data_IF_800110381453
#
_entry.id   IF_800110381453
#
_cell.length_a   1.000
_cell.length_b   1.000
_cell.length_c   1.000
_cell.angle_alpha   90.00
_cell.angle_beta   90.00
_cell.angle_gamma   90.00
#
_symmetry.space_group_name_H-M   'P 1'
#
loop_
_entity.id
_entity.type
_entity.pdbx_description
1 polymer ?
#
# COMPACT_ATOMS: atom_id res chain seq x y z
N UNK A 1 62.39 8.69 -23.66
CA UNK A 1 62.06 8.16 -22.67
C UNK A 1 62.91 8.06 -21.40
N UNK A 2 61.79 7.95 -20.21
CA UNK A 2 61.64 8.55 -19.02
C UNK A 2 60.34 9.37 -19.05
N UNK A 3 59.26 9.75 -18.21
CA UNK A 3 58.70 8.45 -17.74
C UNK A 3 57.55 8.99 -16.88
N UNK A 4 56.42 8.49 -16.92
CA UNK A 4 55.29 9.62 -16.40
C UNK A 4 55.14 10.12 -14.63
N UNK A 5 54.21 10.79 -14.75
CA UNK A 5 53.35 11.28 -13.26
C UNK A 5 52.68 9.89 -13.05
N UNK A 6 52.53 9.77 -11.54
CA UNK A 6 51.86 9.04 -10.61
C UNK A 6 52.18 9.13 -9.24
N UNK A 7 51.49 10.07 -8.34
CA UNK A 7 50.51 9.97 -7.65
C UNK A 7 50.49 8.69 -6.38
N UNK A 8 50.69 8.88 -5.19
CA UNK A 8 50.32 7.88 -4.26
C UNK A 8 49.97 8.68 -2.89
N UNK A 9 48.80 10.06 -3.53
CA UNK A 9 47.95 10.55 -1.71
C UNK A 9 47.19 9.45 -1.43
N UNK A 10 48.24 8.63 -0.37
CA UNK A 10 47.68 7.44 0.57
C UNK A 10 46.83 8.44 1.25
N UNK A 11 45.47 9.24 1.61
CA UNK A 11 44.57 9.69 2.37
C UNK A 11 43.32 8.40 2.99
N UNK A 12 43.33 7.69 3.89
CA UNK A 12 42.72 7.28 4.50
C UNK A 12 40.81 6.96 4.50
N UNK A 13 40.61 6.40 3.78
CA UNK A 13 39.35 5.88 3.57
C UNK A 13 38.65 5.02 4.75
N UNK A 14 39.30 4.88 5.86
CA UNK A 14 39.21 3.69 6.71
C UNK A 14 38.32 4.52 8.01
N UNK A 15 38.56 6.15 8.38
CA UNK A 15 37.93 6.62 9.48
C UNK A 15 36.87 7.39 9.41
N UNK A 16 36.31 7.45 7.82
CA UNK A 16 35.26 8.04 7.86
C UNK A 16 33.47 7.30 8.34
N UNK A 17 34.23 5.60 7.69
CA UNK A 17 33.08 4.65 7.27
C UNK A 17 32.72 4.75 8.89
N UNK A 18 33.45 4.43 9.84
CA UNK A 18 33.26 3.83 11.30
C UNK A 18 32.31 5.49 12.21
N UNK A 19 32.68 6.52 11.93
CA UNK A 19 32.03 7.42 12.02
C UNK A 19 30.79 7.68 12.04
N UNK A 20 30.42 7.57 10.76
CA UNK A 20 29.36 7.41 10.03
C UNK A 20 28.20 6.51 10.59
N UNK A 21 28.78 5.57 11.15
CA UNK A 21 28.07 4.00 11.71
C UNK A 21 27.51 4.46 12.92
N UNK A 22 28.42 5.20 13.45
CA UNK A 22 28.44 5.30 14.86
C UNK A 22 27.49 6.36 15.27
N UNK A 23 27.56 7.13 14.24
CA UNK A 23 26.17 8.88 14.32
C UNK A 23 24.79 8.21 13.75
N UNK A 24 25.07 7.15 12.68
CA UNK A 24 23.66 6.56 12.03
C UNK A 24 22.99 5.50 13.83
N UNK A 25 23.74 4.91 14.08
CA UNK A 25 22.83 4.07 15.29
C UNK A 25 22.42 4.73 16.33
N UNK A 26 22.92 5.93 16.38
CA UNK A 26 22.69 7.00 17.97
C UNK A 26 21.64 7.93 17.26
N UNK A 27 21.17 8.08 15.82
CA UNK A 27 20.64 8.41 15.30
C UNK A 27 18.70 7.55 15.61
N UNK A 28 19.24 6.63 14.82
CA UNK A 28 18.08 5.07 15.13
C UNK A 28 17.54 5.11 16.50
N UNK A 29 18.78 5.07 17.14
CA UNK A 29 17.96 4.42 18.60
C UNK A 29 17.32 6.40 18.89
N UNK A 30 17.35 7.29 18.87
CA UNK A 30 16.73 8.32 19.10
C UNK A 30 15.11 8.57 18.22
N UNK A 31 15.28 8.11 17.06
CA UNK A 31 14.14 7.99 16.56
C UNK A 31 13.13 6.86 17.10
N UNK A 32 13.92 5.83 17.54
CA UNK A 32 13.20 4.18 17.92
C UNK A 32 12.37 5.59 19.17
N UNK A 33 13.15 5.75 20.19
CA UNK A 33 12.55 6.59 21.85
C UNK A 33 11.52 7.17 21.24
N UNK A 34 11.71 8.67 20.29
CA UNK A 34 10.56 9.33 20.03
C UNK A 34 9.28 8.64 19.69
N UNK A 35 9.56 7.21 18.85
CA UNK A 35 8.04 6.91 18.47
C UNK A 35 7.67 6.34 20.03
N UNK A 36 8.52 5.53 20.17
CA UNK A 36 7.68 4.26 21.61
C UNK A 36 7.22 5.37 22.77
N UNK A 37 7.81 6.82 22.74
CA UNK A 37 7.32 7.51 23.63
C UNK A 37 5.92 8.21 23.13
N UNK A 38 5.71 7.88 22.21
CA UNK A 38 4.39 8.80 21.70
C UNK A 38 4.71 10.21 20.09
N UNK A 39 6.05 10.62 20.48
CA UNK A 39 6.85 12.00 20.63
C UNK A 39 6.65 12.05 18.53
N UNK A 40 6.09 11.35 17.79
CA UNK A 40 5.91 11.32 16.43
C UNK A 40 6.49 12.30 15.88
N UNK A 41 6.04 13.81 16.21
CA UNK A 41 6.26 14.98 15.27
C UNK A 41 7.77 15.09 15.69
N UNK A 42 8.74 14.92 16.85
CA UNK A 42 10.14 14.93 16.93
C UNK A 42 10.45 14.31 16.11
N UNK A 43 9.95 12.68 16.07
CA UNK A 43 10.44 11.74 15.10
C UNK A 43 10.55 13.01 14.10
N UNK A 44 9.76 13.16 13.49
CA UNK A 44 9.88 13.80 12.37
C UNK A 44 10.21 14.59 11.42
N UNK A 45 10.91 15.81 12.64
CA UNK A 45 12.00 16.79 12.69
C UNK A 45 12.93 16.10 12.64
N UNK A 46 13.58 15.49 13.33
CA UNK A 46 14.58 14.81 13.34
C UNK A 46 15.07 13.96 12.11
N UNK A 47 14.44 13.28 11.32
CA UNK A 47 14.40 12.55 9.84
C UNK A 47 14.25 13.98 9.59
N UNK A 48 13.49 14.56 8.96
CA UNK A 48 13.79 15.90 8.09
C UNK A 48 14.80 16.84 7.73
N UNK A 49 15.54 16.79 9.02
CA UNK A 49 16.78 17.27 8.62
C UNK A 49 17.93 16.67 7.87
N UNK A 50 17.82 15.49 7.78
CA UNK A 50 18.84 14.65 7.49
C UNK A 50 18.83 14.70 5.74
N UNK A 51 19.90 14.85 5.39
CA UNK A 51 19.61 14.49 3.73
C UNK A 51 19.39 13.12 3.58
N UNK A 52 18.61 13.19 2.15
CA UNK A 52 18.38 11.84 1.92
C UNK A 52 19.70 10.97 0.97
N UNK A 53 19.92 9.53 1.46
CA UNK A 53 20.57 8.89 0.62
C UNK A 53 22.32 8.81 1.63
N UNK A 54 21.90 8.98 2.51
CA UNK A 54 22.96 8.96 3.52
C UNK A 54 22.97 7.52 4.63
N UNK A 55 21.64 7.02 4.56
CA UNK A 55 21.96 5.63 4.90
C UNK A 55 20.29 5.24 4.77
N UNK A 56 19.95 4.11 4.49
CA UNK A 56 18.76 3.07 3.90
C UNK A 56 18.22 2.58 5.31
N UNK A 57 18.85 2.72 6.33
CA UNK A 57 17.68 2.45 7.48
C UNK A 57 17.12 3.83 8.62
N UNK A 58 17.62 5.35 7.88
CA UNK A 58 17.13 6.40 7.92
C UNK A 58 16.01 6.68 7.08
N UNK A 59 16.47 6.45 5.82
CA UNK A 59 15.07 6.43 4.96
C UNK A 59 13.78 5.77 4.53
N UNK A 60 14.06 4.32 5.44
CA UNK A 60 13.66 3.46 6.03
C UNK A 60 12.34 4.44 6.84
N UNK A 61 12.93 5.06 8.06
CA UNK A 61 12.34 5.76 9.27
C UNK A 61 11.51 7.20 8.32
N UNK A 62 11.74 7.58 7.35
CA UNK A 62 11.36 8.59 6.60
C UNK A 62 10.50 7.87 5.79
N UNK A 63 10.32 7.02 5.36
CA UNK A 63 9.01 6.37 4.77
C UNK A 63 7.85 5.81 5.41
N UNK A 64 8.43 5.58 6.89
CA UNK A 64 7.48 5.36 7.82
C UNK A 64 6.95 6.54 8.43
N UNK A 65 7.40 7.31 8.70
CA UNK A 65 7.56 8.70 9.69
C UNK A 65 6.60 9.79 8.86
N UNK A 66 6.56 9.51 7.35
CA UNK A 66 5.92 10.05 6.38
C UNK A 66 4.22 10.94 6.85
N UNK A 67 3.89 12.01 6.71
CA UNK A 67 2.56 11.79 6.84
C UNK A 67 1.56 10.98 6.10
N UNK A 68 0.18 10.43 6.58
CA UNK A 68 0.03 9.38 5.40
C UNK A 68 -0.96 10.40 4.97
N UNK A 69 -0.81 10.02 3.24
CA UNK A 69 -1.79 10.97 2.21
C UNK A 69 -2.84 10.02 2.07
N UNK A 70 -3.92 10.44 2.51
CA UNK A 70 -5.36 9.79 2.30
C UNK A 70 -5.79 10.07 1.37
N UNK A 71 -5.50 8.81 0.39
CA UNK A 71 -5.89 9.71 -1.16
C UNK A 71 -7.63 9.60 -1.02
N UNK A 72 -8.54 10.05 -1.30
CA UNK A 72 -9.83 10.13 -1.47
C UNK A 72 -9.85 8.92 -2.74
N UNK A 73 -10.25 7.26 -2.38
CA UNK A 73 -10.46 6.35 -3.56
C UNK A 73 -11.20 7.08 -4.44
N UNK A 74 -11.24 6.97 -5.67
CA UNK A 74 -11.66 7.16 -6.89
C UNK A 74 -13.36 6.86 -6.02
N UNK A 75 -14.52 6.92 -6.66
CA UNK A 75 -15.86 6.62 -5.43
C UNK A 75 -16.28 5.07 -6.58
N UNK A 76 -16.23 4.38 -5.42
CA UNK A 76 -16.79 3.08 -5.18
C UNK A 76 -17.81 3.11 -6.17
N UNK A 77 -18.16 2.22 -7.44
CA UNK A 77 -19.65 1.52 -8.00
C UNK A 77 -20.48 1.52 -7.29
N UNK A 78 -20.54 2.09 -5.49
CA UNK A 78 -21.24 1.48 -4.86
C UNK A 78 -22.83 2.29 -5.00
N UNK A 79 -23.27 2.96 -5.73
CA UNK A 79 -24.95 2.91 -5.89
C UNK A 79 -25.52 1.69 -5.64
N UNK A 80 -26.35 0.96 -5.19
CA UNK A 80 -27.02 0.68 -4.87
C UNK A 80 -26.90 -1.16 -3.78
N UNK A 81 -26.16 -0.65 -3.17
CA UNK A 81 -25.82 -1.94 -2.17
C UNK A 81 -27.24 -1.92 -0.91
N UNK A 82 -27.72 -1.17 -0.79
CA UNK A 82 -29.04 -1.14 0.28
C UNK A 82 -29.83 -1.58 -0.56
N UNK A 83 -29.88 -1.43 -1.69
CA UNK A 83 -31.24 -2.55 -2.89
C UNK A 83 -30.38 -3.87 -2.95
N UNK A 84 -29.41 -3.72 -3.45
CA UNK A 84 -28.45 -5.84 -3.20
C UNK A 84 -28.81 -6.73 -1.98
N UNK A 85 -28.61 -5.77 -0.77
CA UNK A 85 -29.15 -6.20 0.20
C UNK A 85 -29.78 -6.95 0.31
N UNK A 86 -31.12 -5.91 0.60
CA UNK A 86 -32.47 -6.07 0.40
C UNK A 86 -33.32 -7.26 -0.32
N UNK A 87 -32.62 -7.13 -1.67
CA UNK A 87 -33.00 -8.24 -2.45
C UNK A 87 -31.97 -10.03 -2.13
N UNK A 88 -30.89 -9.57 -1.63
CA UNK A 88 -30.61 -10.73 -1.34
C UNK A 88 -31.30 -11.56 -0.14
N UNK A 89 -32.02 -10.63 1.02
CA UNK A 89 -32.76 -10.82 2.16
C UNK A 89 -34.12 -11.84 1.70
N UNK A 90 -34.30 -11.13 0.45
CA UNK A 90 -35.81 -11.49 0.27
C UNK A 90 -35.27 -12.77 -0.70
N UNK A 91 -34.63 -13.34 -1.42
CA UNK A 91 -34.60 -13.83 -2.32
C UNK A 91 -32.92 -15.16 -2.03
N UNK A 92 -32.54 -14.99 -0.68
CA UNK A 92 -31.14 -15.60 -0.69
C UNK A 92 -31.46 -17.12 -0.38
N UNK A 93 -32.82 -18.17 0.35
CA UNK A 93 -33.55 -19.16 -0.15
C UNK A 93 -33.24 -20.01 -1.15
N UNK A 94 -34.04 -18.89 -2.06
CA UNK A 94 -34.07 -19.41 -3.79
C UNK A 94 -33.28 -19.89 -4.63
N UNK A 95 -31.87 -19.20 -4.42
CA UNK A 95 -31.03 -19.39 -4.77
C UNK A 95 -29.77 -20.10 -3.66
N UNK A 96 -29.90 -20.38 -3.21
CA UNK A 96 -28.76 -21.02 -2.45
C UNK A 96 -28.07 -22.31 -3.32
N UNK A 97 -26.49 -22.35 -2.83
CA UNK A 97 -25.63 -22.90 -3.62
C UNK A 97 -25.21 -22.47 -4.83
N UNK A 98 -25.69 -21.24 -5.49
CA UNK A 98 -25.43 -20.69 -6.34
C UNK A 98 -24.91 -19.18 -6.30
N UNK A 99 -23.65 -18.41 -7.26
CA UNK A 99 -23.46 -17.67 -7.54
C UNK A 99 -24.57 -16.87 -8.40
N UNK A 100 -24.87 -15.48 -7.55
CA UNK A 100 -26.31 -14.45 -8.07
C UNK A 100 -24.72 -13.30 -8.29
N UNK A 101 -25.36 -12.60 -9.56
CA UNK A 101 -24.73 -11.44 -9.92
C UNK A 101 -26.24 -10.50 -9.95
N UNK A 102 -25.72 -9.01 -9.24
CA UNK A 102 -26.94 -8.36 -8.85
C UNK A 102 -26.25 -6.59 -9.19
N UNK A 103 -26.92 -5.94 -9.54
CA UNK A 103 -26.87 -4.64 -9.71
C UNK A 103 -28.17 -3.90 -9.42
N UNK A 104 -28.12 -3.34 -8.49
CA UNK A 104 -28.80 -1.99 -7.72
C UNK A 104 -30.80 -2.47 -7.69
N UNK A 105 -30.36 -3.86 -6.41
CA UNK A 105 -31.49 -4.52 -5.90
C UNK A 105 -31.78 -5.27 -7.27
N UNK A 106 -30.95 -5.45 -8.28
CA UNK A 106 -31.66 -6.26 -9.71
C UNK A 106 -30.91 -7.48 -10.08
N UNK A 107 -31.36 -9.03 -10.21
CA UNK A 107 -30.66 -9.82 -10.64
C UNK A 107 -30.80 -9.67 -11.74
N UNK A 108 -28.88 -9.95 -12.36
CA UNK A 108 -28.61 -9.90 -13.53
C UNK A 108 -28.21 -10.95 -13.89
N UNK A 109 -28.26 -12.15 -13.10
CA UNK A 109 -27.62 -13.37 -13.61
C UNK A 109 -27.87 -14.46 -11.99
N UNK A 110 -27.34 -15.82 -12.38
CA UNK A 110 -27.57 -16.50 -11.82
C UNK A 110 -26.60 -18.10 -12.08
N UNK A 111 -25.83 -18.52 -11.74
CA UNK A 111 -25.16 -19.48 -11.86
C UNK A 111 -24.19 -20.33 -10.70
N UNK A 112 -24.22 -21.84 -11.05
CA UNK A 112 -23.94 -22.58 -10.13
C UNK A 112 -21.89 -22.10 -9.85
N UNK A 113 -21.59 -21.63 -11.46
CA UNK A 113 -20.18 -21.87 -11.24
C UNK A 113 -20.35 -19.93 -11.64
N UNK A 114 -19.33 -19.38 -10.75
CA UNK A 114 -18.95 -17.97 -10.96
C UNK A 114 -17.61 -17.18 -12.22
N UNK A 115 -16.95 -18.33 -12.63
CA UNK A 115 -16.55 -18.57 -14.16
C UNK A 115 -17.54 -18.32 -15.02
N UNK A 116 -18.72 -18.97 -15.29
CA UNK A 116 -19.69 -19.36 -16.52
C UNK A 116 -20.47 -18.08 -15.77
N UNK A 117 -21.13 -17.63 -15.00
CA UNK A 117 -21.63 -16.43 -14.40
C UNK A 117 -20.89 -15.13 -15.28
N UNK A 118 -19.33 -15.08 -15.29
CA UNK A 118 -19.02 -14.09 -15.91
C UNK A 118 -18.79 -13.64 -16.86
N UNK A 119 -18.29 -14.93 -17.60
CA UNK A 119 -18.85 -14.93 -19.11
C UNK A 119 -19.70 -15.00 -19.52
N UNK A 120 -20.43 -15.16 -18.73
CA UNK A 120 -21.73 -14.78 -19.80
C UNK A 120 -22.20 -13.49 -19.74
N UNK A 121 -21.75 -12.41 -18.38
CA UNK A 121 -22.56 -11.50 -17.98
C UNK A 121 -20.85 -10.76 -19.13
N UNK A 122 -19.79 -10.90 -19.12
CA UNK A 122 -18.64 -10.17 -20.46
C UNK A 122 -19.43 -10.44 -22.05
N UNK A 123 -19.92 -11.26 -22.24
CA UNK A 123 -20.34 -11.79 -23.48
C UNK A 123 -21.70 -10.72 -24.19
N UNK A 124 -22.24 -10.35 -22.55
CA UNK A 124 -23.98 -9.47 -23.14
C UNK A 124 -23.52 -7.92 -22.24
N UNK A 125 -22.02 -7.64 -22.30
CA UNK A 125 -21.41 -6.34 -21.98
C UNK A 125 -22.59 -5.61 -20.25
N UNK A 126 -22.75 -6.72 -19.59
CA UNK A 126 -23.27 -6.50 -18.15
C UNK A 126 -22.15 -6.28 -17.09
N UNK A 127 -21.39 -6.66 -17.34
CA UNK A 127 -20.42 -6.80 -16.10
C UNK A 127 -19.94 -5.52 -15.52
N UNK A 128 -20.38 -4.21 -15.89
CA UNK A 128 -20.17 -2.70 -15.15
C UNK A 128 -20.95 -2.62 -13.92
N UNK A 129 -20.47 -2.27 -12.89
CA UNK A 129 -21.05 -2.18 -11.87
C UNK A 129 -21.90 -3.65 -10.90
N UNK A 130 -21.55 -4.74 -11.16
CA UNK A 130 -22.72 -6.03 -11.00
C UNK A 130 -21.56 -6.41 -9.54
N UNK A 131 -22.59 -6.55 -8.36
CA UNK A 131 -21.81 -7.40 -7.63
C UNK A 131 -22.15 -9.09 -7.92
N UNK A 132 -21.24 -9.72 -7.45
CA UNK A 132 -20.81 -11.18 -7.46
C UNK A 132 -20.80 -12.04 -6.02
N UNK A 133 -22.35 -12.65 -5.43
CA UNK A 133 -22.46 -12.76 -4.22
C UNK A 133 -22.90 -14.42 -4.09
N UNK A 134 -22.28 -15.52 -3.28
CA UNK A 134 -22.88 -16.92 -3.33
C UNK A 134 -23.45 -17.31 -2.06
N UNK A 135 -24.76 -17.38 -2.65
CA UNK A 135 -25.86 -17.81 -1.55
C UNK A 135 -25.48 -19.07 -1.58
#
# INVERSE_FOLDING_TARGET
MLESLENKNQFSETENDSFVMENESLIVEKLRSCVENGDVAEARRLVSGIRHGISVRIDNWRRVLAEPKATIGNPGTDEGLEEDSLWLENNAFKYQGKWVALKKGTLVGSHKSRIELHRFLEQSDKLAGVMFVRL
#
